data_IF_338798206302
#
_entry.id   IF_338798206302
#
_cell.length_a   1.000
_cell.length_b   1.000
_cell.length_c   1.000
_cell.angle_alpha   90.00
_cell.angle_beta   90.00
_cell.angle_gamma   90.00
#
_symmetry.space_group_name_H-M   'P 1'
#
loop_
_entity.id
_entity.type
_entity.pdbx_description
1 polymer ?
#
# COMPACT_ATOMS: atom_id res chain seq x y z
N UNK A 1 11.66 31.81 -0.49
CA UNK A 1 11.70 31.24 0.78
C UNK A 1 12.97 31.04 2.03
N UNK A 2 13.03 31.13 3.15
CA UNK A 2 13.92 31.01 3.73
C UNK A 2 14.28 29.49 4.11
N UNK A 3 15.23 28.67 3.85
CA UNK A 3 16.13 27.40 4.44
C UNK A 3 16.07 27.22 5.64
N UNK A 4 14.93 26.33 6.17
CA UNK A 4 15.41 25.75 7.78
C UNK A 4 15.53 24.93 8.07
N UNK A 5 17.43 24.70 8.60
CA UNK A 5 17.81 23.74 8.34
C UNK A 5 18.13 22.83 9.42
N UNK A 6 18.44 21.67 9.46
CA UNK A 6 17.92 20.62 10.69
C UNK A 6 19.12 20.92 11.44
N UNK A 7 18.81 20.91 12.92
CA UNK A 7 19.60 21.63 13.71
C UNK A 7 21.29 20.47 14.22
N UNK A 8 22.30 21.45 14.24
CA UNK A 8 23.51 20.24 14.06
C UNK A 8 23.72 19.13 15.50
N UNK A 9 22.73 19.44 16.42
CA UNK A 9 22.97 18.72 17.46
C UNK A 9 21.72 18.36 17.31
N UNK A 10 21.47 17.16 16.82
CA UNK A 10 20.08 16.15 16.88
C UNK A 10 20.63 14.80 17.06
N UNK A 11 19.64 14.30 18.06
CA UNK A 11 20.05 12.76 18.49
C UNK A 11 20.50 11.82 17.14
N UNK A 12 21.34 11.13 17.31
CA UNK A 12 22.18 10.43 16.16
C UNK A 12 20.72 9.08 16.02
N UNK A 13 19.81 8.59 16.68
CA UNK A 13 18.34 7.94 16.20
C UNK A 13 17.65 8.67 15.40
N UNK A 14 17.52 9.92 15.77
CA UNK A 14 16.65 10.53 14.43
C UNK A 14 17.01 10.82 13.11
N UNK A 15 18.38 11.06 13.22
CA UNK A 15 19.46 10.96 11.70
C UNK A 15 19.25 9.86 11.56
N UNK A 16 19.41 8.24 12.24
CA UNK A 16 19.08 7.52 11.23
C UNK A 16 17.87 7.07 11.14
N UNK A 17 16.74 7.11 11.57
CA UNK A 17 14.97 7.43 11.16
C UNK A 17 14.83 8.10 9.71
N UNK A 18 15.07 8.66 10.05
CA UNK A 18 15.32 10.26 8.70
C UNK A 18 16.27 9.23 7.56
N UNK A 19 17.45 8.72 7.80
CA UNK A 19 18.02 8.21 6.62
C UNK A 19 17.20 6.82 5.87
N UNK A 20 16.75 6.03 7.18
CA UNK A 20 16.01 4.78 6.65
C UNK A 20 14.52 4.74 6.15
N UNK A 21 14.17 5.97 6.31
CA UNK A 21 12.80 6.57 5.92
C UNK A 21 13.40 7.10 4.37
N UNK A 22 14.33 7.70 4.22
CA UNK A 22 14.79 7.92 2.79
C UNK A 22 14.95 7.23 2.09
N UNK A 23 15.90 6.51 2.41
CA UNK A 23 16.02 5.22 1.39
C UNK A 23 15.16 4.78 1.07
N UNK A 24 14.33 4.36 1.86
CA UNK A 24 12.77 3.43 1.71
C UNK A 24 12.17 4.43 0.32
N UNK A 25 11.96 5.67 0.80
CA UNK A 25 10.99 6.56 -0.26
C UNK A 25 11.66 6.69 -1.52
N UNK A 26 13.18 6.92 -1.76
CA UNK A 26 13.90 6.86 -2.89
C UNK A 26 14.07 5.54 -3.75
N UNK A 27 13.72 4.21 -2.77
CA UNK A 27 13.84 3.17 -3.30
C UNK A 27 12.87 2.81 -4.22
N UNK A 28 11.18 3.27 -3.24
CA UNK A 28 10.21 3.15 -4.02
C UNK A 28 9.12 3.84 -5.35
N UNK A 29 10.28 5.50 -5.05
CA UNK A 29 10.08 6.36 -5.99
C UNK A 29 10.89 6.49 -7.41
N UNK A 30 12.23 5.85 -7.43
CA UNK A 30 13.49 5.99 -8.26
C UNK A 30 13.43 4.44 -8.95
N UNK A 31 13.49 3.46 -7.85
CA UNK A 31 13.79 2.03 -8.16
C UNK A 31 12.77 1.87 -9.88
N UNK A 32 12.12 2.00 -10.01
CA UNK A 32 11.25 1.78 -11.29
C UNK A 32 11.81 2.35 -12.14
N UNK A 33 12.37 3.41 -12.13
CA UNK A 33 12.59 4.12 -13.34
C UNK A 33 14.28 3.84 -13.44
N UNK A 34 14.72 3.51 -12.73
CA UNK A 34 16.14 3.18 -12.38
C UNK A 34 16.82 1.49 -12.93
N UNK A 35 15.34 1.16 -12.77
CA UNK A 35 15.54 -0.58 -13.44
C UNK A 35 14.89 -0.54 -15.28
N UNK A 36 13.89 -0.07 -15.00
CA UNK A 36 13.96 0.84 -16.95
C UNK A 36 15.39 0.97 -17.75
N UNK A 37 15.97 2.04 -16.67
CA UNK A 37 17.07 2.54 -17.54
C UNK A 37 18.08 1.43 -17.26
N UNK A 38 18.52 0.28 -16.48
CA UNK A 38 19.52 -0.02 -16.70
C UNK A 38 19.34 -2.17 -17.09
N UNK A 39 17.96 -2.08 -17.54
CA UNK A 39 17.67 -2.65 -18.69
C UNK A 39 17.56 -2.06 -20.37
N UNK A 40 17.68 -0.80 -20.17
CA UNK A 40 17.96 -0.55 -21.79
C UNK A 40 19.26 -0.53 -21.81
N UNK A 41 20.16 0.30 -20.97
CA UNK A 41 21.79 0.25 -20.68
C UNK A 41 22.22 -1.25 -21.21
N UNK A 42 22.05 -2.55 -20.29
CA UNK A 42 22.63 -3.91 -20.59
C UNK A 42 21.87 -4.20 -21.97
N UNK A 43 21.06 -3.60 -22.47
CA UNK A 43 20.66 -4.26 -24.34
C UNK A 43 21.55 -3.70 -24.78
N UNK A 44 21.99 -2.74 -24.61
CA UNK A 44 22.60 -1.45 -25.61
C UNK A 44 24.79 -2.02 -25.44
N UNK A 45 24.79 -2.12 -24.08
CA UNK A 45 26.26 -2.73 -23.87
C UNK A 45 26.66 -3.79 -23.50
N UNK A 46 25.79 -4.44 -23.09
CA UNK A 46 25.90 -6.03 -23.27
C UNK A 46 26.97 -6.95 -24.25
N UNK A 47 27.59 -7.87 -23.89
CA UNK A 47 27.68 -8.81 -25.38
C UNK A 47 26.70 -9.21 -25.90
N UNK A 48 26.30 -9.91 -27.07
CA UNK A 48 26.01 -10.99 -27.42
C UNK A 48 25.32 -12.13 -26.41
N UNK A 49 26.08 -12.87 -25.73
CA UNK A 49 25.22 -13.68 -24.67
C UNK A 49 24.92 -12.94 -23.30
N UNK A 50 25.39 -11.74 -23.29
CA UNK A 50 24.46 -10.94 -22.02
C UNK A 50 23.02 -10.75 -22.57
N UNK A 51 23.16 -10.14 -24.13
CA UNK A 51 21.96 -9.64 -24.06
C UNK A 51 21.07 -10.65 -24.30
N UNK A 52 21.27 -12.13 -24.72
CA UNK A 52 20.77 -13.26 -24.64
C UNK A 52 20.12 -13.44 -23.34
N UNK A 53 20.88 -13.75 -22.45
CA UNK A 53 20.70 -13.70 -21.02
C UNK A 53 19.86 -12.66 -20.52
N UNK A 54 19.56 -11.25 -20.91
CA UNK A 54 18.51 -10.60 -20.60
C UNK A 54 17.22 -10.49 -21.11
N UNK A 55 17.18 -10.96 -22.17
CA UNK A 55 15.88 -10.78 -23.12
C UNK A 55 15.05 -12.37 -22.42
N UNK A 56 15.90 -13.32 -22.22
CA UNK A 56 15.39 -14.99 -21.62
C UNK A 56 15.07 -14.41 -19.94
N UNK A 57 15.50 -13.18 -19.26
CA UNK A 57 15.02 -12.83 -18.12
C UNK A 57 13.74 -12.86 -18.33
N UNK A 58 13.78 -11.15 -19.39
CA UNK A 58 12.54 -10.37 -19.90
C UNK A 58 11.68 -11.69 -20.42
N UNK A 59 11.62 -12.24 -20.84
CA UNK A 59 11.03 -13.16 -21.30
C UNK A 59 9.97 -14.32 -20.10
N UNK A 60 11.40 -14.84 -19.18
CA UNK A 60 10.68 -15.38 -18.13
C UNK A 60 10.04 -14.04 -17.04
N UNK A 61 10.08 -13.10 -17.11
CA UNK A 61 9.20 -12.48 -16.00
C UNK A 61 8.00 -11.96 -16.94
N UNK A 62 7.64 -11.66 -18.29
CA UNK A 62 6.56 -11.88 -18.45
C UNK A 62 5.80 -13.19 -18.89
N UNK A 63 6.24 -14.24 -18.89
CA UNK A 63 5.56 -15.41 -19.01
C UNK A 63 5.11 -15.63 -17.71
N UNK A 64 5.92 -15.09 -16.37
CA UNK A 64 5.55 -15.80 -14.89
C UNK A 64 4.86 -14.91 -14.73
N UNK A 65 4.55 -13.63 -14.70
CA UNK A 65 4.02 -12.74 -14.23
C UNK A 65 2.32 -12.88 -14.82
N UNK A 66 2.42 -13.11 -16.67
CA UNK A 66 1.10 -13.60 -16.94
C UNK A 66 0.18 -14.79 -16.81
N UNK A 67 0.80 -15.97 -16.30
CA UNK A 67 0.75 -17.50 -16.11
C UNK A 67 0.04 -17.51 -14.44
N UNK A 68 1.42 -16.78 -13.50
CA UNK A 68 1.41 -17.25 -12.43
C UNK A 68 1.37 -15.42 -11.70
N UNK A 69 1.26 -15.13 -12.22
CA UNK A 69 0.80 -13.34 -11.44
C UNK A 69 1.74 -13.09 -10.48
N UNK A 70 3.38 -13.53 -10.75
CA UNK A 70 4.22 -13.32 -9.97
C UNK A 70 4.55 -13.38 -8.84
N UNK A 71 3.40 -14.67 -8.40
CA UNK A 71 3.14 -15.19 -7.26
C UNK A 71 4.37 -15.33 -6.04
N UNK A 72 3.79 -15.25 -4.84
CA UNK A 72 4.50 -15.62 -3.77
C UNK A 72 4.13 -16.65 -2.61
N UNK A 73 5.19 -17.82 -1.98
CA UNK A 73 5.11 -18.21 -1.07
C UNK A 73 5.18 -17.82 0.08
N UNK A 74 4.71 -17.81 1.58
CA UNK A 74 4.37 -17.07 2.63
C UNK A 74 4.35 -16.12 2.51
N UNK A 75 5.46 -15.18 3.68
CA UNK A 75 5.41 -13.63 3.94
C UNK A 75 6.48 -13.39 2.50
N UNK A 76 7.29 -13.69 1.88
CA UNK A 76 8.23 -13.04 1.33
C UNK A 76 9.42 -13.61 1.99
N UNK A 77 10.57 -12.84 1.62
CA UNK A 77 11.62 -12.82 2.69
C UNK A 77 11.58 -12.12 4.16
N UNK A 78 11.30 -12.65 5.38
CA UNK A 78 10.99 -12.22 6.47
C UNK A 78 12.45 -11.01 6.74
N UNK A 79 13.56 -11.47 6.32
CA UNK A 79 15.04 -10.06 6.67
C UNK A 79 14.86 -9.12 6.26
N UNK A 80 13.93 -8.97 5.02
CA UNK A 80 13.96 -8.19 3.97
C UNK A 80 12.53 -7.00 4.79
N UNK A 81 11.84 -7.55 5.37
CA UNK A 81 10.83 -6.64 6.37
C UNK A 81 10.76 -6.81 7.67
N UNK A 82 11.64 -7.59 8.30
CA UNK A 82 11.92 -7.31 9.86
C UNK A 82 13.01 -6.77 9.79
N UNK A 83 14.22 -5.90 9.66
CA UNK A 83 15.15 -5.63 9.60
C UNK A 83 15.10 -3.89 10.71
N UNK A 84 16.82 -3.59 10.81
CA UNK A 84 16.99 -2.34 11.26
C UNK A 84 16.22 -1.08 10.99
N UNK A 85 16.38 -0.99 9.42
CA UNK A 85 16.06 -0.02 8.35
C UNK A 85 14.16 -0.28 8.82
N UNK A 86 13.80 -0.95 8.82
CA UNK A 86 12.35 -1.30 9.16
C UNK A 86 11.63 -0.72 10.01
N UNK A 87 12.24 -1.14 11.54
CA UNK A 87 12.31 -0.66 12.73
C UNK A 87 12.66 0.92 12.80
N UNK A 88 13.46 1.76 12.07
CA UNK A 88 13.80 3.15 12.55
C UNK A 88 12.52 3.83 11.50
N UNK A 89 12.46 3.40 10.62
CA UNK A 89 11.16 3.90 9.57
C UNK A 89 9.46 3.39 10.07
N UNK A 90 9.57 2.88 11.06
CA UNK A 90 8.34 2.82 12.09
C UNK A 90 8.53 3.35 13.05
N UNK A 91 9.47 3.59 13.77
CA UNK A 91 9.96 4.91 14.68
C UNK A 91 10.18 6.30 14.23
N UNK A 92 10.16 6.73 12.54
CA UNK A 92 9.69 7.98 12.13
C UNK A 92 8.45 8.26 12.09
N UNK A 93 7.50 7.92 11.85
CA UNK A 93 5.82 8.16 12.03
C UNK A 93 5.39 8.12 13.33
N UNK A 94 5.98 7.93 14.22
CA UNK A 94 5.64 6.28 15.09
C UNK A 94 4.40 5.76 15.10
N UNK A 95 4.14 4.77 14.23
CA UNK A 95 3.63 3.92 13.69
C UNK A 95 2.46 2.69 14.69
N UNK A 96 1.35 3.25 15.14
CA UNK A 96 0.60 1.97 16.07
C UNK A 96 -0.94 0.90 14.45
N UNK A 97 -0.66 -0.19 15.13
CA UNK A 97 -1.68 -0.62 14.85
C UNK A 97 -3.11 -0.87 15.71
N UNK A 98 -4.10 -0.72 15.20
CA UNK A 98 -5.34 -1.11 16.59
C UNK A 98 -6.14 -1.84 15.89
N UNK A 99 -6.30 -2.90 16.81
CA UNK A 99 -7.16 -3.87 16.49
C UNK A 99 -8.03 -3.61 17.13
N UNK A 100 -9.23 -3.83 16.14
CA UNK A 100 -10.42 -3.66 16.74
C UNK A 100 -11.65 -4.74 16.96
N UNK A 101 -11.32 -6.10 16.01
CA UNK A 101 -11.80 -7.30 15.92
C UNK A 101 -10.50 -8.19 15.75
N UNK A 102 -10.93 -9.91 16.26
CA UNK A 102 -10.35 -10.83 15.50
C UNK A 102 -10.19 -11.33 13.77
N UNK A 103 -9.11 -11.94 13.47
CA UNK A 103 -9.57 -12.30 12.02
C UNK A 103 -8.91 -13.72 12.15
N UNK A 104 -9.81 -14.40 11.70
CA UNK A 104 -9.69 -15.98 12.37
C UNK A 104 -8.85 -16.48 11.25
N UNK A 105 -7.88 -17.55 11.37
CA UNK A 105 -7.26 -17.88 10.12
C UNK A 105 -7.57 -18.99 9.50
N UNK A 106 -9.06 -18.82 9.22
CA UNK A 106 -9.91 -20.16 8.35
C UNK A 106 -10.81 -19.34 7.26
N UNK A 107 -10.27 -17.85 7.32
CA UNK A 107 -10.74 -17.86 5.96
C UNK A 107 -10.10 -16.56 5.41
N UNK A 108 -9.86 -16.01 4.17
CA UNK A 108 -8.96 -15.14 3.77
C UNK A 108 -9.61 -13.69 3.94
N UNK A 109 -8.91 -12.65 3.74
CA UNK A 109 -9.53 -11.32 4.25
C UNK A 109 -9.25 -10.17 2.85
N UNK A 110 -9.98 -9.16 2.19
CA UNK A 110 -9.83 -8.23 1.55
C UNK A 110 -9.54 -7.08 2.82
N UNK A 111 -8.35 -6.72 3.03
CA UNK A 111 -8.58 -5.28 3.82
C UNK A 111 -8.86 -4.16 3.07
N UNK A 112 -9.91 -3.15 2.88
CA UNK A 112 -10.03 -2.22 2.52
C UNK A 112 -9.36 -0.98 3.02
N UNK A 113 -8.64 -0.60 2.51
CA UNK A 113 -7.18 0.42 3.79
C UNK A 113 -8.10 1.85 2.70
N UNK A 114 -8.23 2.92 3.74
CA UNK A 114 -8.38 4.41 3.46
C UNK A 114 -7.29 5.50 4.45
N UNK A 115 -7.08 6.25 4.28
CA UNK A 115 -6.92 7.27 2.77
C UNK A 115 -5.82 6.21 2.01
N UNK A 116 -5.66 6.40 0.65
CA UNK A 116 -4.61 5.85 0.41
C UNK A 116 -2.94 7.16 0.66
N UNK A 117 -3.38 7.83 1.06
CA UNK A 117 -2.33 8.70 0.91
C UNK A 117 -1.38 8.84 -0.30
N UNK A 118 -0.14 9.36 -0.72
CA UNK A 118 0.91 9.74 -1.54
C UNK A 118 1.61 8.44 -1.45
N UNK A 119 1.77 7.44 -0.69
CA UNK A 119 2.45 6.04 -0.69
C UNK A 119 1.92 4.84 -0.17
N UNK A 120 0.99 4.89 1.06
CA UNK A 120 0.26 4.18 1.48
C UNK A 120 1.10 3.92 2.91
N UNK A 121 1.90 5.11 3.60
CA UNK A 121 2.87 4.54 4.51
C UNK A 121 2.17 3.33 5.73
N UNK A 122 0.79 3.92 6.37
CA UNK A 122 0.98 3.25 7.49
C UNK A 122 0.94 1.63 7.24
N UNK A 123 -0.24 1.18 6.13
CA UNK A 123 -0.44 -0.08 5.65
C UNK A 123 0.90 -0.52 5.26
N UNK A 124 2.23 -0.26 4.78
CA UNK A 124 3.03 -0.67 4.13
C UNK A 124 3.76 -0.87 5.36
N UNK A 125 3.83 -0.12 6.18
CA UNK A 125 4.52 -0.35 7.49
C UNK A 125 3.86 -1.40 8.48
N UNK A 126 2.63 -1.11 8.89
CA UNK A 126 2.38 -2.57 9.49
C UNK A 126 2.30 -3.64 8.81
N UNK A 127 1.95 -3.77 7.49
CA UNK A 127 1.90 -5.00 6.64
C UNK A 127 2.91 -5.25 5.83
N UNK A 128 4.01 -4.35 5.84
CA UNK A 128 5.13 -4.70 4.62
C UNK A 128 6.46 -4.78 5.46
N UNK A 129 6.67 -3.48 6.78
CA UNK A 129 7.73 -3.05 7.10
C UNK A 129 7.47 -3.27 8.64
N UNK A 130 8.29 -4.54 9.03
CA UNK A 130 8.44 -4.69 10.72
C UNK A 130 7.37 -5.20 11.06
N UNK A 131 6.88 -6.26 10.55
CA UNK A 131 5.55 -6.53 9.95
C UNK A 131 5.11 -7.67 11.67
N UNK A 132 6.08 -7.85 12.36
CA UNK A 132 5.73 -8.71 13.86
C UNK A 132 4.51 -8.18 14.56
N UNK A 133 4.38 -6.42 14.41
CA UNK A 133 3.53 -6.22 15.74
C UNK A 133 1.64 -6.83 14.66
N UNK A 134 2.08 -7.09 13.20
CA UNK A 134 0.71 -7.62 12.73
C UNK A 134 0.98 -9.10 12.84
N UNK A 135 2.05 -10.04 12.71
CA UNK A 135 2.32 -11.21 12.79
C UNK A 135 1.24 -11.69 14.99
N UNK A 136 1.37 -10.78 15.54
CA UNK A 136 1.18 -11.03 16.82
C UNK A 136 -0.17 -10.94 17.23
N UNK A 137 -1.06 -9.89 16.78
CA UNK A 137 -1.96 -9.24 16.44
C UNK A 137 -3.14 -9.99 15.56
N UNK A 138 -2.52 -10.88 14.28
CA UNK A 138 -3.16 -11.74 13.28
C UNK A 138 -2.75 -12.82 13.62
N UNK A 139 -2.18 -13.88 14.32
CA UNK A 139 -1.65 -14.56 14.53
C UNK A 139 -2.37 -15.71 13.40
N UNK A 140 -1.56 -16.56 12.53
CA UNK A 140 -1.84 -17.40 11.27
C UNK A 140 -2.39 -16.76 10.23
N UNK A 141 -2.69 -15.27 10.13
CA UNK A 141 -3.15 -14.37 8.54
C UNK A 141 -1.88 -13.73 8.41
N UNK A 142 -1.37 -14.03 7.09
CA UNK A 142 -0.35 -13.38 6.55
C UNK A 142 -0.92 -11.93 5.94
N UNK A 143 -0.20 -11.34 5.98
CA UNK A 143 -0.16 -10.22 5.54
C UNK A 143 0.57 -9.59 3.92
N UNK A 144 -0.55 -9.11 2.99
CA UNK A 144 -0.16 -9.10 1.68
C UNK A 144 -0.51 -8.02 1.34
N UNK A 145 0.17 -7.06 0.93
CA UNK A 145 0.17 -5.56 0.55
C UNK A 145 -0.08 -5.63 -0.76
N UNK A 146 -1.26 -5.43 -1.97
CA UNK A 146 -1.46 -5.16 -3.29
C UNK A 146 -0.73 -3.95 -3.42
N UNK A 147 -0.10 -3.95 -4.80
CA UNK A 147 0.63 -2.86 -5.52
C UNK A 147 -0.20 -3.09 -6.93
N UNK A 148 0.71 -1.66 -7.71
CA UNK A 148 0.29 -1.59 -9.19
C UNK A 148 1.15 -2.98 -10.39
N UNK A 149 0.16 -3.27 -10.60
CA UNK A 149 0.44 -4.88 -11.71
C UNK A 149 1.93 -4.46 -12.80
N UNK A 150 1.56 -3.58 -12.68
CA UNK A 150 2.58 -3.22 -13.83
C UNK A 150 4.10 -3.19 -13.24
N UNK A 151 4.46 -3.06 -12.03
CA UNK A 151 5.59 -3.12 -11.46
C UNK A 151 5.77 -4.72 -11.35
N UNK A 152 5.22 -5.15 -11.69
CA UNK A 152 5.42 -6.74 -12.05
C UNK A 152 6.00 -7.18 -13.08
N UNK A 153 6.17 -6.78 -14.21
CA UNK A 153 6.99 -6.74 -15.25
C UNK A 153 8.08 -5.84 -15.59
N UNK A 154 8.72 -5.52 -14.61
CA UNK A 154 9.64 -4.32 -14.37
C UNK A 154 11.09 -5.31 -13.87
N UNK A 155 11.79 -5.91 -14.57
CA UNK A 155 12.90 -6.48 -13.92
C UNK A 155 13.85 -5.62 -12.75
N UNK A 156 14.28 -6.69 -11.65
CA UNK A 156 14.92 -6.18 -10.71
C UNK A 156 13.88 -5.56 -9.51
N UNK A 157 13.05 -4.57 -10.28
CA UNK A 157 11.81 -4.40 -8.94
C UNK A 157 10.95 -5.27 -8.76
N UNK A 158 10.83 -6.36 -9.52
CA UNK A 158 9.72 -7.22 -9.26
C UNK A 158 10.14 -8.19 -7.95
N UNK A 159 11.31 -8.38 -8.44
CA UNK A 159 11.78 -9.61 -7.55
C UNK A 159 12.03 -8.94 -6.58
N UNK A 160 12.74 -7.67 -5.65
CA UNK A 160 12.40 -6.73 -4.88
C UNK A 160 10.99 -6.88 -4.24
N UNK A 161 9.93 -6.72 -4.79
CA UNK A 161 8.54 -6.17 -4.71
C UNK A 161 8.17 -7.91 -3.97
N UNK A 162 8.40 -8.76 -4.42
CA UNK A 162 8.01 -10.54 -4.22
C UNK A 162 9.25 -11.15 -2.69
N UNK A 163 10.43 -10.22 -2.95
CA UNK A 163 10.88 -10.23 -1.39
C UNK A 163 10.36 -9.34 -0.62
N UNK A 164 10.00 -8.55 -0.76
CA UNK A 164 9.09 -7.56 0.16
C UNK A 164 7.90 -8.48 0.93
N UNK A 165 7.15 -9.60 -0.10
CA UNK A 165 5.80 -9.80 0.32
C UNK A 165 4.55 -8.92 -0.46
N UNK A 166 5.21 -7.88 -1.32
CA UNK A 166 4.07 -7.39 -1.85
C UNK A 166 3.52 -8.39 -3.28
N UNK A 167 2.08 -8.26 -3.80
CA UNK A 167 1.58 -8.96 -4.71
C UNK A 167 0.90 -7.98 -5.95
N UNK A 168 0.29 -8.33 -6.82
CA UNK A 168 -0.52 -7.42 -7.91
C UNK A 168 -1.57 -7.27 -7.62
N UNK A 169 -2.21 -6.11 -7.64
CA UNK A 169 -3.45 -5.44 -7.49
C UNK A 169 -4.21 -5.51 -8.86
N UNK A 170 -3.92 -6.49 -9.38
CA UNK A 170 -4.85 -7.66 -10.45
C UNK A 170 -5.61 -8.22 -9.82
N UNK A 171 -7.00 -8.19 -10.80
CA UNK A 171 -8.20 -9.01 -10.26
C UNK A 171 -7.94 -10.92 -10.39
N UNK A 172 -6.54 -10.96 -11.09
CA UNK A 172 -6.74 -12.51 -10.97
C UNK A 172 -5.53 -12.67 -9.92
N UNK A 173 -4.33 -12.32 -9.59
CA UNK A 173 -3.82 -12.13 -8.54
C UNK A 173 -4.35 -11.77 -7.37
N UNK A 174 -5.71 -10.61 -6.89
CA UNK A 174 -6.11 -11.06 -5.98
C UNK A 174 -7.39 -12.54 -5.60
N UNK A 175 -7.46 -12.44 -6.44
CA UNK A 175 -8.45 -14.06 -6.29
C UNK A 175 -7.57 -14.98 -6.09
N UNK A 176 -6.26 -14.84 -6.77
CA UNK A 176 -5.53 -16.00 -6.42
C UNK A 176 -5.10 -16.01 -4.86
N UNK A 177 -4.77 -15.16 -4.61
CA UNK A 177 -4.30 -14.72 -2.70
C UNK A 177 -5.85 -15.59 -2.13
N UNK A 178 -7.08 -14.62 -2.28
CA UNK A 178 -8.29 -15.04 -1.91
C UNK A 178 -8.89 -16.31 -1.80
N UNK A 179 -8.70 -17.20 -2.88
CA UNK A 179 -8.94 -18.05 -3.05
C UNK A 179 -7.94 -19.54 -2.33
N UNK A 180 -6.92 -19.07 -1.77
CA UNK A 180 -5.82 -20.20 -1.29
C UNK A 180 -6.29 -21.05 -0.11
N UNK A 181 -6.55 -22.33 0.16
CA UNK A 181 -6.47 -23.22 1.23
C UNK A 181 -5.96 -22.32 2.39
N UNK A 182 -7.27 -22.56 3.19
CA UNK A 182 -7.20 -22.33 4.87
C UNK A 182 -7.17 -23.48 5.54
N UNK A 183 -6.77 -24.71 4.81
CA UNK A 183 -6.39 -25.80 5.92
C UNK A 183 -4.72 -26.17 5.99
N UNK A 184 -4.59 -26.44 7.58
CA UNK A 184 -3.40 -26.56 7.91
C UNK A 184 -2.87 -27.45 7.21
N UNK A 185 -2.48 -28.61 6.70
CA UNK A 185 -2.32 -29.34 6.18
C UNK A 185 -2.13 -29.09 5.14
N UNK A 186 -2.44 -28.21 4.24
CA UNK A 186 -2.15 -27.94 2.56
C UNK A 186 -0.60 -27.50 2.38
N UNK A 187 0.11 -27.73 1.02
CA UNK A 187 1.54 -27.54 1.02
C UNK A 187 2.02 -26.28 1.07
N UNK A 188 1.07 -25.39 0.63
CA UNK A 188 1.40 -23.93 1.06
C UNK A 188 1.14 -23.18 2.18
N UNK A 189 1.05 -24.01 3.32
CA UNK A 189 0.39 -23.57 4.82
C UNK A 189 1.42 -24.27 5.68
N UNK A 190 2.62 -24.87 5.42
CA UNK A 190 3.43 -25.41 6.23
C UNK A 190 4.05 -24.33 7.24
N UNK A 191 4.17 -22.98 6.51
CA UNK A 191 4.87 -21.85 7.04
C UNK A 191 4.08 -21.66 8.81
N UNK A 192 2.86 -22.68 9.54
CA UNK A 192 2.40 -22.28 10.33
C UNK A 192 1.52 -20.99 10.19
N UNK A 193 0.56 -20.61 9.09
CA UNK A 193 -0.33 -19.20 8.08
C UNK A 193 -0.81 -20.00 7.45
N UNK A 194 -2.51 -19.89 7.65
CA UNK A 194 -3.25 -20.68 6.97
C UNK A 194 -4.08 -19.37 6.01
N UNK A 195 -4.42 -18.23 6.67
CA UNK A 195 -5.09 -17.68 5.61
C UNK A 195 -4.35 -16.11 5.45
N UNK A 196 -4.69 -15.79 4.35
CA UNK A 196 -4.42 -14.07 3.94
C UNK A 196 -5.02 -12.86 4.35
N UNK A 197 -4.36 -11.99 4.81
CA UNK A 197 -4.86 -10.57 4.69
C UNK A 197 -4.33 -9.57 3.23
N UNK A 198 -5.17 -9.41 2.09
CA UNK A 198 -4.83 -8.92 0.96
C UNK A 198 -5.44 -7.40 1.44
N UNK A 199 -4.18 -6.69 1.52
CA UNK A 199 -4.72 -5.09 1.79
C UNK A 199 -4.65 -4.70 0.22
N UNK A 200 -5.36 -3.78 0.16
CA UNK A 200 -5.97 -2.86 -0.57
C UNK A 200 -6.57 -1.47 -0.34
N UNK A 201 -5.54 -0.26 -1.12
CA UNK A 201 -5.87 0.88 -1.16
C UNK A 201 -6.67 1.11 -2.27
N UNK A 202 -7.87 0.94 -2.02
CA UNK A 202 -9.32 1.11 -3.00
C UNK A 202 -9.10 2.52 -3.58
N UNK A 203 -8.83 3.40 -3.33
CA UNK A 203 -8.80 4.78 -3.78
C UNK A 203 -7.81 5.17 -4.98
N UNK A 204 -6.89 4.51 -4.44
CA UNK A 204 -5.59 4.17 -5.47
C UNK A 204 -5.05 5.05 -6.17
N UNK A 205 -4.47 5.37 -7.31
CA UNK A 205 -3.94 6.81 -7.96
C UNK A 205 -5.16 7.74 -7.54
N UNK A 206 -6.38 7.47 -8.00
CA UNK A 206 -6.88 8.72 -7.76
C UNK A 206 -7.22 9.86 -6.39
N UNK A 207 -7.11 8.93 -5.82
CA UNK A 207 -7.36 9.25 -3.94
C UNK A 207 -6.21 10.08 -3.89
N UNK A 208 -4.58 9.60 -4.07
CA UNK A 208 -3.71 10.07 -3.89
C UNK A 208 -3.55 11.49 -4.72
N UNK A 209 -4.04 11.64 -5.34
CA UNK A 209 -3.94 12.95 -5.77
C UNK A 209 -4.94 14.57 -5.17
N UNK A 210 -6.17 13.85 -3.86
CA UNK A 210 -6.33 14.61 -3.07
C UNK A 210 -6.21 14.57 -1.92
N UNK A 211 -5.00 13.82 -1.71
CA UNK A 211 -4.15 13.60 -0.15
C UNK A 211 -3.24 15.17 0.41
N UNK A 212 -4.25 16.07 0.66
CA UNK A 212 -3.76 17.44 1.41
C UNK A 212 -3.88 17.14 2.55
N UNK A 213 -3.03 17.72 3.73
CA UNK A 213 -2.66 17.85 4.65
C UNK A 213 -4.23 18.09 5.17
N UNK A 214 -4.80 17.31 6.31
CA UNK A 214 -5.75 17.59 6.95
C UNK A 214 -7.32 17.55 6.41
N UNK A 215 -6.59 16.67 5.07
CA UNK A 215 -8.21 16.61 4.15
C UNK A 215 -8.54 15.03 3.97
N UNK A 216 -9.17 14.64 4.75
CA UNK A 216 -9.62 13.07 4.28
C UNK A 216 -10.70 13.21 3.34
N UNK A 217 -10.26 13.13 2.31
CA UNK A 217 -11.01 12.66 1.08
C UNK A 217 -10.71 10.96 0.63
N UNK A 218 -11.84 10.27 0.38
CA UNK A 218 -11.90 8.51 -0.02
C UNK A 218 -12.79 8.82 -1.19
N UNK A 219 -12.07 8.37 -2.17
CA UNK A 219 -12.15 7.89 -3.39
C UNK A 219 -13.21 6.27 -3.33
N UNK A 220 -14.47 6.06 -2.81
CA UNK A 220 -15.06 4.67 -2.49
C UNK A 220 -16.18 4.78 -3.31
N UNK A 221 -17.29 5.82 -3.46
CA UNK A 221 -18.33 5.66 -3.84
C UNK A 221 -18.74 4.76 -5.31
N UNK A 222 -17.62 4.95 -6.54
CA UNK A 222 -17.28 4.69 -7.83
C UNK A 222 -16.69 3.23 -7.87
N UNK A 223 -15.74 2.67 -6.20
CA UNK A 223 -15.34 1.87 -6.34
C UNK A 223 -15.85 0.36 -5.91
N UNK A 224 -16.69 -0.20 -6.48
CA UNK A 224 -17.18 -1.73 -6.05
C UNK A 224 -15.99 -2.90 -6.35
N UNK A 225 -15.12 -2.54 -7.50
CA UNK A 225 -14.40 -3.95 -7.52
C UNK A 225 -13.98 -4.75 -6.84
N UNK A 226 -13.37 -4.23 -5.55
CA UNK A 226 -12.88 -4.87 -4.26
C UNK A 226 -14.32 -6.01 -3.53
N UNK A 227 -15.29 -5.28 -3.19
CA UNK A 227 -16.70 -5.83 -2.95
C UNK A 227 -16.82 -7.26 -4.00
N UNK A 228 -16.86 -6.61 -5.32
CA UNK A 228 -17.22 -7.98 -6.11
C UNK A 228 -16.30 -9.29 -5.83
N UNK A 229 -14.90 -9.25 -6.10
CA UNK A 229 -13.83 -10.02 -5.75
C UNK A 229 -13.64 -10.92 -4.42
N UNK A 230 -14.32 -10.03 -3.24
CA UNK A 230 -14.98 -10.54 -1.67
C UNK A 230 -15.61 -11.38 -2.11
N UNK A 231 -16.78 -10.76 -2.86
CA UNK A 231 -17.99 -11.95 -3.13
C UNK A 231 -18.01 -13.57 -4.26
N UNK A 232 -16.78 -12.99 -4.56
CA UNK A 232 -16.55 -14.13 -5.88
C UNK A 232 -15.91 -15.23 -4.86
N UNK A 233 -14.68 -14.94 -4.11
CA UNK A 233 -14.04 -15.71 -3.19
C UNK A 233 -14.41 -15.99 -2.05
N UNK A 234 -15.53 -15.41 -1.53
CA UNK A 234 -16.31 -15.24 -0.27
C UNK A 234 -14.90 -14.98 0.75
N UNK A 235 -14.39 -14.09 0.65
CA UNK A 235 -13.72 -12.99 1.51
C UNK A 235 -14.20 -12.31 1.84
N UNK A 236 -14.19 -12.72 3.58
CA UNK A 236 -14.78 -11.31 4.31
C UNK A 236 -13.79 -9.99 3.87
N UNK A 237 -14.67 -8.64 4.07
CA UNK A 237 -13.95 -7.47 4.11
C UNK A 237 -13.57 -6.45 5.24
N UNK A 238 -12.61 -6.23 5.12
CA UNK A 238 -12.61 -5.58 6.76
C UNK A 238 -12.19 -4.11 6.27
N UNK A 239 -12.61 -3.22 6.92
CA UNK A 239 -12.44 -2.01 6.71
C UNK A 239 -11.29 -1.53 7.36
N UNK A 240 -10.26 -0.77 6.82
CA UNK A 240 -9.26 -0.03 7.63
C UNK A 240 -8.77 1.41 7.45
N UNK A 241 -8.43 2.34 8.63
CA UNK A 241 -8.65 3.44 8.39
C UNK A 241 -7.27 3.91 9.07
N UNK A 242 -6.54 4.73 7.99
CA UNK A 242 -4.43 5.43 8.45
C UNK A 242 -5.23 7.39 9.09
N UNK A 243 -5.00 6.90 10.33
CA UNK A 243 -5.21 8.55 10.70
C UNK A 243 -3.63 9.25 10.38
N UNK A 244 -3.28 10.18 9.89
CA UNK A 244 -1.92 11.01 9.96
C UNK A 244 -1.19 10.49 8.20
N UNK A 245 -1.78 9.62 8.02
CA UNK A 245 -1.33 9.46 6.68
C UNK A 245 -1.60 10.46 5.35
N UNK A 246 -2.76 11.49 5.64
CA UNK A 246 -2.94 12.62 4.44
C UNK A 246 -1.55 13.53 4.86
N UNK A 247 -0.94 13.57 6.15
CA UNK A 247 -0.37 14.76 6.80
C UNK A 247 1.13 14.40 6.64
N UNK A 248 1.61 13.61 6.44
CA UNK A 248 3.14 13.34 5.79
C UNK A 248 3.59 13.94 4.92
N UNK A 249 2.73 14.09 3.93
CA UNK A 249 3.10 15.29 2.85
C UNK A 249 1.92 16.39 2.56
N UNK A 250 2.69 17.39 1.94
CA UNK A 250 2.19 18.31 1.54
C UNK A 250 1.64 18.15 0.36
N UNK A 251 1.49 18.90 -0.97
CA UNK A 251 1.05 18.43 -2.25
C UNK A 251 0.82 20.40 -2.84
N UNK A 252 1.56 20.49 -3.81
CA UNK A 252 1.44 21.85 -4.81
C UNK A 252 -0.55 21.53 -5.28
N UNK A 253 -0.53 22.89 -4.77
CA UNK A 253 -2.52 22.64 -4.96
C UNK A 253 -2.88 23.00 -6.81
N UNK A 254 -3.78 21.42 -6.48
CA UNK A 254 -3.98 21.15 -7.91
C UNK A 254 -5.83 20.56 -7.87
N UNK A 255 -6.47 22.15 -7.81
CA UNK A 255 -7.73 22.05 -7.37
C UNK A 255 -8.46 21.42 -8.96
N UNK A 256 -9.65 20.76 -8.43
CA UNK A 256 -10.07 20.10 -10.05
C UNK A 256 -10.47 21.31 -11.47
N UNK A 257 -10.20 21.98 -10.99
CA UNK A 257 -10.41 23.27 -12.46
C UNK A 257 -8.93 23.36 -12.82
N UNK A 258 -8.08 23.11 -12.04
CA UNK A 258 -6.93 23.32 -12.31
C UNK A 258 -6.03 22.71 -13.99
N UNK A 259 -5.48 23.45 -14.47
CA UNK A 259 -4.51 22.70 -15.47
C UNK A 259 -3.52 21.61 -15.05
N UNK A 260 -3.50 21.65 -13.91
CA UNK A 260 -2.31 20.53 -13.42
C UNK A 260 -3.18 19.34 -12.84
N UNK A 261 -4.35 19.60 -12.06
CA UNK A 261 -5.24 18.47 -11.99
C UNK A 261 -5.58 17.91 -13.55
N UNK A 262 -5.87 18.48 -14.96
CA UNK A 262 -6.34 17.71 -15.78
C UNK A 262 -4.84 16.65 -16.43
N UNK A 263 -4.06 17.43 -16.36
CA UNK A 263 -2.60 17.20 -17.21
C UNK A 263 -2.68 15.58 -15.58
N UNK A 264 -2.59 15.80 -14.89
CA UNK A 264 -2.64 14.62 -13.54
C UNK A 264 -3.39 13.42 -14.02
N UNK A 265 -4.20 13.96 -14.31
CA UNK A 265 -5.93 13.12 -14.49
C UNK A 265 -5.38 12.13 -16.09
N UNK A 266 -4.93 12.90 -17.10
CA UNK A 266 -4.44 12.76 -18.39
C UNK A 266 -3.43 11.49 -18.17
N UNK A 267 -2.57 12.04 -17.41
CA UNK A 267 -1.31 11.33 -16.99
C UNK A 267 -1.69 9.51 -16.47
N UNK A 268 -2.59 9.51 -15.75
CA UNK A 268 -3.36 8.77 -14.68
C UNK A 268 -3.84 7.84 -15.87
N UNK A 269 -4.94 8.34 -16.52
CA UNK A 269 -5.67 7.80 -17.20
C UNK A 269 -5.06 6.82 -18.41
N UNK A 270 -3.58 7.49 -19.03
CA UNK A 270 -2.75 6.63 -20.24
C UNK A 270 -1.66 5.68 -19.31
N UNK A 271 -1.73 6.00 -17.99
CA UNK A 271 -0.38 4.48 -16.89
C UNK A 271 -0.98 4.42 -16.17
N UNK A 272 -2.14 4.50 -15.64
CA UNK A 272 -2.70 3.96 -14.28
C UNK A 272 -1.89 4.84 -12.87
N UNK A 273 -0.91 5.60 -13.55
CA UNK A 273 -0.04 6.50 -12.30
C UNK A 273 -0.54 7.98 -12.42
N UNK A 274 -0.81 8.46 -10.84
CA UNK A 274 -0.95 9.71 -10.65
C UNK A 274 0.52 10.55 -10.79
N UNK A 275 0.96 11.65 -11.62
CA UNK A 275 2.29 12.65 -11.17
C UNK A 275 2.05 13.06 -10.37
N UNK A 276 2.14 12.75 -9.00
CA UNK A 276 2.22 13.96 -7.64
C UNK A 276 3.45 14.76 -7.47
N UNK A 277 3.03 16.17 -7.32
CA UNK A 277 3.72 17.20 -7.00
C UNK A 277 3.82 17.48 -5.33
N UNK A 278 4.65 16.52 -4.63
CA UNK A 278 4.94 16.59 -3.33
C UNK A 278 5.64 17.03 -3.02
N UNK A 279 5.59 17.45 -1.17
CA UNK A 279 6.23 18.59 -0.87
C UNK A 279 6.52 17.95 1.34
N UNK A 280 7.60 16.99 0.74
CA UNK A 280 8.01 16.58 1.81
C UNK A 280 9.20 17.46 2.59
N UNK A 281 10.38 16.84 2.89
CA UNK A 281 11.80 17.12 3.58
C UNK A 281 12.69 16.70 2.73
N UNK A 282 14.46 17.33 3.40
CA UNK A 282 14.98 16.51 3.33
C UNK A 282 15.95 15.64 4.33
N UNK A 283 17.26 15.73 3.86
CA UNK A 283 17.76 14.86 4.49
C UNK A 283 18.66 15.52 6.09
N UNK A 284 18.82 17.24 5.16
CA UNK A 284 19.56 17.89 6.15
C UNK A 284 18.58 19.54 6.42
N UNK A 285 17.33 19.72 5.83
CA UNK A 285 16.90 20.61 5.70
C UNK A 285 14.88 20.13 5.95
N UNK A 286 14.07 21.30 6.19
CA UNK A 286 12.35 20.77 5.94
C UNK A 286 11.67 20.77 5.33
N UNK A 287 11.63 22.13 4.20
CA UNK A 287 11.11 22.21 3.58
C UNK A 287 10.96 22.09 2.28
N UNK A 288 11.42 20.81 2.02
CA UNK A 288 11.51 20.53 0.55
C UNK A 288 12.39 19.50 -0.02
N UNK A 289 11.68 18.13 -0.27
CA UNK A 289 12.28 16.91 -0.74
C UNK A 289 11.21 15.79 -0.75
N UNK A 290 11.83 14.71 -1.08
CA UNK A 290 10.95 13.57 -0.52
C UNK A 290 10.63 13.04 0.48
N UNK A 291 11.31 13.14 1.20
CA UNK A 291 11.44 12.06 2.38
C UNK A 291 9.92 12.92 3.14
N UNK A 292 9.39 12.34 3.39
CA UNK A 292 7.68 12.58 3.99
C UNK A 292 7.78 13.55 5.46
N UNK A 293 7.03 14.40 6.16
CA UNK A 293 6.87 14.78 7.19
C UNK A 293 6.67 13.67 8.21
N UNK A 294 7.44 14.16 9.43
CA UNK A 294 7.40 13.19 10.89
C UNK A 294 6.14 13.50 11.81
N UNK A 295 5.05 12.93 10.91
CA UNK A 295 3.81 12.65 11.60
C UNK A 295 3.47 11.44 12.36
N UNK A 296 2.65 11.05 13.28
CA UNK A 296 2.39 9.62 13.88
C UNK A 296 1.37 9.80 12.80
N UNK A 297 1.37 8.25 12.41
CA UNK A 297 0.18 7.27 11.42
C UNK A 297 -0.38 6.17 12.21
N UNK A 298 -1.66 6.17 12.42
CA UNK A 298 -2.13 4.98 13.15
C UNK A 298 -3.43 4.60 12.57
N UNK A 299 -2.81 3.38 12.14
CA UNK A 299 -3.84 2.36 11.44
C UNK A 299 -4.86 1.58 12.05
N UNK A 300 -5.96 2.30 12.43
CA UNK A 300 -7.02 1.27 12.59
C UNK A 300 -7.63 -0.10 11.91
N UNK A 301 -8.14 -1.05 12.18
CA UNK A 301 -8.31 -2.23 11.49
C UNK A 301 -9.90 -2.74 11.94
N UNK A 302 -10.84 -2.29 11.08
CA UNK A 302 -12.16 -2.53 12.13
C UNK A 302 -12.38 -4.23 11.60
N UNK A 303 -14.06 -4.50 12.05
CA UNK A 303 -14.26 -5.73 12.10
C UNK A 303 -14.87 -6.05 10.51
N UNK A 304 -14.43 -8.04 10.74
CA UNK A 304 -14.83 -8.03 9.09
C UNK A 304 -16.45 -8.23 8.93
N UNK A 305 -16.80 -7.61 7.41
CA UNK A 305 -17.98 -7.91 7.11
C UNK A 305 -18.04 -9.10 6.32
N UNK A 306 -18.89 -10.03 6.60
CA UNK A 306 -18.90 -10.92 6.12
C UNK A 306 -19.91 -11.33 4.84
N UNK A 307 -19.38 -11.88 3.72
CA UNK A 307 -20.11 -12.21 2.18
C UNK A 307 -20.23 -13.56 1.98
N UNK A 308 -21.44 -13.46 0.96
CA UNK A 308 -22.65 -14.78 0.82
C UNK A 308 -21.51 -15.29 -0.44
N UNK A 309 -21.22 -16.03 -0.60
CA UNK A 309 -19.98 -16.10 -1.85
C UNK A 309 -20.43 -16.33 -3.11
N UNK A 310 -20.51 -15.96 -4.36
CA UNK A 310 -21.55 -16.22 -5.60
C UNK A 310 -20.51 -15.81 -7.05
N UNK A 311 -20.83 -16.49 -7.75
CA UNK A 311 -19.23 -16.58 -9.03
C UNK A 311 -20.30 -15.12 -9.99
N UNK A 312 -21.44 -15.19 -9.88
CA UNK A 312 -21.85 -14.12 -10.54
C UNK A 312 -22.59 -12.82 -9.50
N UNK A 313 -21.85 -12.04 -8.60
CA UNK A 313 -22.56 -11.74 -7.13
C UNK A 313 -23.99 -10.17 -8.15
N UNK A 314 -24.93 -10.13 -7.50
CA UNK A 314 -25.88 -9.92 -7.73
C UNK A 314 -25.92 -8.00 -7.81
N UNK A 315 -25.85 -7.09 -8.48
CA UNK A 315 -25.60 -6.06 -8.17
C UNK A 315 -26.22 -5.10 -6.77
N UNK A 316 -27.65 -5.23 -6.69
CA UNK A 316 -28.37 -5.00 -5.16
C UNK A 316 -27.53 -5.58 -4.36
N UNK A 317 -27.46 -6.79 -4.59
CA UNK A 317 -26.32 -7.11 -3.20
C UNK A 317 -24.70 -6.66 -3.35
N UNK A 318 -24.40 -6.30 -3.78
CA UNK A 318 -22.77 -5.50 -4.08
C UNK A 318 -23.00 -4.35 -3.60
N UNK A 319 -23.85 -3.72 -3.86
CA UNK A 319 -24.41 -2.29 -3.31
C UNK A 319 -24.73 -2.29 -2.18
N UNK A 320 -25.37 -3.19 -1.53
CA UNK A 320 -25.55 -3.20 0.18
C UNK A 320 -24.62 -3.87 1.05
N UNK A 321 -23.34 -4.12 0.12
CA UNK A 321 -22.49 -4.62 0.79
C UNK A 321 -21.22 -3.30 1.10
N UNK A 322 -21.37 -2.92 -0.34
CA UNK A 322 -20.29 -1.51 -0.46
C UNK A 322 -20.87 -0.69 0.37
N UNK A 323 -22.21 -0.04 0.59
CA UNK A 323 -22.78 0.51 1.60
C UNK A 323 -22.33 0.42 2.88
N UNK A 324 -22.49 -1.14 3.44
CA UNK A 324 -22.17 -1.79 4.53
C UNK A 324 -20.30 -0.94 4.99
N UNK A 325 -19.81 -0.92 3.86
CA UNK A 325 -17.96 -0.69 3.85
C UNK A 325 -18.02 0.89 4.16
N UNK A 326 -18.78 1.61 3.43
CA UNK A 326 -18.96 3.06 3.70
C UNK A 326 -18.76 3.48 5.20
N UNK A 327 -20.22 2.42 5.67
CA UNK A 327 -20.54 3.40 6.87
C UNK A 327 -20.00 3.11 8.33
N UNK A 328 -18.76 1.90 7.60
CA UNK A 328 -18.46 1.41 8.36
C UNK A 328 -16.97 2.07 8.44
N UNK A 329 -16.65 3.06 7.73
CA UNK A 329 -15.56 3.82 7.65
C UNK A 329 -15.53 5.03 8.30
N UNK A 330 -17.29 5.45 7.87
CA UNK A 330 -17.47 6.85 8.55
C UNK A 330 -17.49 6.41 10.02
N UNK A 331 -18.18 5.73 10.69
CA UNK A 331 -18.28 5.53 12.32
C UNK A 331 -16.84 4.92 12.52
N UNK A 332 -15.80 4.72 11.57
CA UNK A 332 -14.61 4.23 12.66
C UNK A 332 -13.87 5.80 12.38
N UNK A 333 -14.29 6.10 11.46
CA UNK A 333 -13.26 8.07 11.33
C UNK A 333 -14.31 8.78 12.48
N UNK A 334 -15.82 9.11 12.75
CA UNK A 334 -15.80 9.81 13.90
C UNK A 334 -15.95 9.23 15.29
N UNK A 335 -15.37 8.22 15.55
CA UNK A 335 -15.06 7.15 16.56
C UNK A 335 -14.02 7.58 17.06
N UNK A 336 -12.99 7.67 15.58
CA UNK A 336 -12.07 8.04 16.34
C UNK A 336 -10.42 9.15 15.86
N UNK A 337 -11.20 10.03 15.94
CA UNK A 337 -11.06 11.23 15.01
C UNK A 337 -10.44 12.24 15.59
N UNK A 338 -11.25 12.50 17.03
CA UNK A 338 -11.31 12.91 18.61
C UNK A 338 -9.64 12.59 19.13
N UNK A 339 -9.07 11.37 18.76
CA UNK A 339 -8.18 10.77 19.19
C UNK A 339 -6.73 11.16 18.68
N UNK A 340 -6.98 10.89 17.02
CA UNK A 340 -6.12 11.13 16.67
C UNK A 340 -5.76 12.28 15.81
N UNK A 341 -6.56 13.25 15.35
CA UNK A 341 -6.28 14.62 14.21
C UNK A 341 -6.50 15.55 15.51
N UNK A 342 -5.52 16.40 15.44
CA UNK A 342 -5.60 17.74 15.88
C UNK A 342 -6.48 18.77 15.67
N UNK A 343 -7.36 19.23 16.41
CA UNK A 343 -8.53 20.10 16.14
C UNK A 343 -9.50 19.46 15.15
N UNK A 344 -9.63 18.11 15.61
CA UNK A 344 -10.65 17.28 15.13
C UNK A 344 -11.97 17.75 14.48
N UNK A 345 -12.27 19.08 15.47
CA UNK A 345 -13.69 19.70 14.92
C UNK A 345 -13.80 20.10 13.83
N UNK A 346 -12.88 20.78 12.99
CA UNK A 346 -12.79 21.32 12.16
C UNK A 346 -12.36 20.32 10.40
N UNK A 347 -12.19 19.39 11.09
CA UNK A 347 -11.77 18.05 9.94
C UNK A 347 -13.22 17.23 9.65
N UNK A 348 -13.41 17.33 8.40
CA UNK A 348 -14.59 16.20 8.08
C UNK A 348 -14.24 15.28 7.16
N UNK A 349 -14.66 14.16 7.18
CA UNK A 349 -14.44 12.99 6.15
C UNK A 349 -15.70 13.43 4.56
N UNK A 350 -14.77 13.29 3.70
CA UNK A 350 -15.51 13.48 2.25
C UNK A 350 -15.05 11.93 1.60
N UNK A 351 -16.66 11.05 1.44
CA UNK A 351 -17.19 10.23 0.45
C UNK A 351 -17.02 10.95 -0.70
N UNK A 352 -16.11 10.10 -1.90
CA UNK A 352 -16.55 10.61 -3.46
C UNK A 352 -16.20 9.22 -3.81
#
# INVERSE_FOLDING_TARGET
>A
MKIEWAPIKMPPRRRLQTLATGLYVYIVLFLPFMSVFLTIFFLLYLSFMGRAILLLYLSFIYYDHKKHFSNIYGNGWLPLRNNFLTKHMRDYFPIELVKTAELKPNRNYILACFPHGVIGTGVTNNMGNNIGKWLQLYPGVRPKIATLDMHFYIPFLREILRFWGLISCSKESLIYYLTKSNDPEHSHNKDGFTSNAVALLVGGAQESLDSHPRNYVLTIKSRQGFVKIAIRTGSAIVPSFSFGEVDIYDQVNNSSDSCLRRFQLFVKELTGVSPLIVIGRGFFQYNFGFIPQRHQIVQVVGSPIEVKQTYNPDPQYVNEIHQKVIEALEEMFEKYKHKYIQNANTVNLVIN
#
